data_IF_237598742250
#
_entry.id   IF_237598742250
#
_cell.length_a   1.000
_cell.length_b   1.000
_cell.length_c   1.000
_cell.angle_alpha   90.00
_cell.angle_beta   90.00
_cell.angle_gamma   90.00
#
_symmetry.space_group_name_H-M   'P 1'
#
loop_
_entity.id
_entity.type
_entity.pdbx_description
1 polymer ?
#
# COMPACT_ATOMS: atom_id res chain seq x y z
N UNK A 1 0.67 21.67 -8.02
CA UNK A 1 -0.13 21.26 -8.04
C UNK A 1 -1.01 19.93 -8.78
N UNK A 2 -1.49 20.21 -9.89
CA UNK A 2 -1.71 19.93 -11.15
C UNK A 2 -1.19 18.22 -10.94
N UNK A 3 0.38 18.24 -11.63
CA UNK A 3 1.02 17.57 -11.42
C UNK A 3 0.99 16.29 -10.41
N UNK A 4 0.85 16.75 -8.91
CA UNK A 4 0.81 16.01 -7.41
C UNK A 4 -0.73 15.48 -7.20
N UNK A 5 -1.98 15.95 -8.25
CA UNK A 5 -3.16 15.77 -7.93
C UNK A 5 -2.90 14.57 -9.33
N UNK A 6 -2.63 13.92 -10.05
CA UNK A 6 -2.11 12.90 -10.84
C UNK A 6 -1.77 11.93 -10.31
N UNK A 7 -0.62 12.23 -10.30
CA UNK A 7 0.01 11.51 -9.12
C UNK A 7 -0.05 10.34 -8.08
N UNK A 8 -0.92 11.59 -7.36
CA UNK A 8 -1.86 10.48 -5.73
C UNK A 8 -3.44 9.82 -6.44
N UNK A 9 -3.90 10.22 -7.52
CA UNK A 9 -4.94 9.46 -8.06
C UNK A 9 -4.33 8.17 -8.78
N UNK A 10 -3.38 8.25 -9.21
CA UNK A 10 -3.07 7.23 -10.09
C UNK A 10 -2.71 6.18 -8.88
N UNK A 11 -1.91 6.59 -7.64
CA UNK A 11 -1.73 5.73 -6.72
C UNK A 11 -2.89 4.98 -6.05
N UNK A 12 -3.46 6.20 -5.84
CA UNK A 12 -5.47 5.89 -4.99
C UNK A 12 -5.69 4.53 -5.84
N UNK A 13 -5.95 4.87 -7.24
CA UNK A 13 -6.74 4.06 -8.10
C UNK A 13 -5.78 2.67 -8.37
N UNK A 14 -4.22 2.45 -8.14
CA UNK A 14 -3.80 1.37 -8.43
C UNK A 14 -4.10 0.58 -6.93
N UNK A 15 -4.07 1.39 -5.77
CA UNK A 15 -4.13 0.62 -4.52
C UNK A 15 -5.46 0.02 -4.36
N UNK A 16 -7.03 0.15 -4.84
CA UNK A 16 -8.34 0.19 -4.96
C UNK A 16 -8.24 -1.53 -5.75
N UNK A 17 -7.34 -1.42 -6.52
CA UNK A 17 -6.59 -2.26 -7.99
C UNK A 17 -6.61 -3.27 -7.07
N UNK A 18 -4.91 -3.59 -6.12
CA UNK A 18 -4.30 -4.27 -4.95
C UNK A 18 -5.08 -4.58 -3.91
N UNK A 19 -6.10 -3.90 -3.76
CA UNK A 19 -7.03 -4.24 -2.73
C UNK A 19 -7.95 -5.61 -3.10
N UNK A 20 -8.58 -4.93 -4.38
CA UNK A 20 -9.49 -5.76 -5.17
C UNK A 20 -8.92 -7.29 -5.47
N UNK A 21 -7.61 -7.26 -5.93
CA UNK A 21 -7.13 -8.44 -6.10
C UNK A 21 -6.58 -9.31 -5.11
N UNK A 22 -6.49 -8.91 -3.96
CA UNK A 22 -6.10 -9.39 -2.84
C UNK A 22 -7.60 -9.71 -2.06
N UNK A 23 -8.46 -9.28 -2.23
CA UNK A 23 -9.36 -9.72 -2.15
C UNK A 23 -9.56 -11.45 -2.51
N UNK A 24 -9.78 -11.46 -4.13
CA UNK A 24 -9.88 -12.87 -4.72
C UNK A 24 -8.71 -14.13 -3.89
N UNK A 25 -8.12 -13.20 -3.51
CA UNK A 25 -6.90 -14.40 -2.46
C UNK A 25 -7.21 -14.81 -1.32
N UNK A 26 -7.59 -13.85 -0.63
CA UNK A 26 -7.57 -14.25 0.88
C UNK A 26 -9.20 -14.30 1.08
N UNK A 27 -10.27 -13.88 0.25
CA UNK A 27 -11.61 -13.83 1.00
C UNK A 27 -11.91 -12.31 1.43
N UNK A 28 -12.90 -11.87 1.35
CA UNK A 28 -13.83 -10.74 2.22
C UNK A 28 -13.36 -10.47 3.33
N UNK A 29 -12.32 -9.92 3.52
CA UNK A 29 -12.20 -9.53 5.23
C UNK A 29 -11.28 -8.15 4.81
N UNK A 30 -11.66 -7.08 5.25
CA UNK A 30 -11.17 -5.53 5.23
C UNK A 30 -10.05 -5.51 5.94
N UNK A 31 -9.48 -6.42 6.92
CA UNK A 31 -8.40 -5.77 8.16
C UNK A 31 -7.40 -6.64 7.44
N UNK A 32 -7.76 -8.06 6.24
CA UNK A 32 -6.84 -8.82 5.73
C UNK A 32 -6.44 -8.41 4.56
N UNK A 33 -7.36 -7.94 3.76
CA UNK A 33 -7.00 -7.60 2.29
C UNK A 33 -6.01 -6.37 2.57
N UNK A 34 -6.05 -5.46 3.47
CA UNK A 34 -5.59 -3.69 3.30
C UNK A 34 -4.07 -3.77 3.83
N UNK A 35 -4.12 -4.95 4.48
CA UNK A 35 -2.63 -5.34 5.74
C UNK A 35 -1.71 -5.65 4.84
N UNK A 36 -0.81 -5.02 4.57
CA UNK A 36 0.53 -4.60 3.95
C UNK A 36 1.44 -5.75 4.22
N UNK A 37 1.37 -6.10 5.54
CA UNK A 37 2.46 -7.26 6.59
C UNK A 37 2.06 -8.80 5.38
N UNK A 38 0.88 -9.00 4.93
CA UNK A 38 -0.17 -10.19 3.87
C UNK A 38 0.42 -9.70 2.84
N UNK A 39 0.53 -8.50 2.29
CA UNK A 39 0.85 -8.97 0.81
C UNK A 39 2.10 -9.08 0.20
N UNK A 40 2.44 -8.97 -0.98
CA UNK A 40 3.72 -9.72 -1.37
C UNK A 40 3.79 -10.09 -2.81
N UNK A 41 4.57 -9.85 -3.84
CA UNK A 41 4.64 -10.77 -4.88
C UNK A 41 3.24 -10.94 -6.13
N UNK A 42 2.93 -9.70 -5.92
CA UNK A 42 1.42 -9.39 -6.62
C UNK A 42 1.83 -9.19 -7.93
N UNK A 43 2.80 -9.03 -8.26
CA UNK A 43 2.99 -8.76 -9.54
C UNK A 43 2.45 -10.03 -10.96
N UNK A 44 2.51 -10.77 -9.71
CA UNK A 44 2.16 -12.16 -11.26
C UNK A 44 0.46 -12.20 -11.03
N UNK A 45 0.02 -11.59 -10.25
CA UNK A 45 -1.75 -11.33 -10.76
C UNK A 45 -1.59 -10.06 -11.38
N UNK A 46 -1.01 -8.74 -10.70
CA UNK A 46 -1.78 -7.41 -11.51
C UNK A 46 -0.37 -6.85 -12.39
N UNK A 47 -0.12 -7.56 -13.18
CA UNK A 47 0.75 -6.68 -13.83
C UNK A 47 1.63 -5.43 -14.45
N UNK A 48 -0.35 -4.54 -14.70
CA UNK A 48 -0.79 -3.80 -15.21
C UNK A 48 -0.73 -2.46 -14.35
N UNK A 49 -0.92 -2.69 -12.81
CA UNK A 49 -1.00 -2.39 -12.15
C UNK A 49 0.38 -1.60 -11.34
N UNK A 50 1.38 -3.01 -10.93
CA UNK A 50 2.59 -2.76 -11.21
C UNK A 50 3.25 -1.12 -11.75
N UNK A 51 3.17 -1.20 -12.64
CA UNK A 51 3.93 -0.37 -13.92
C UNK A 51 2.86 1.01 -13.60
N UNK A 52 1.68 0.63 -13.43
CA UNK A 52 1.14 2.37 -13.19
C UNK A 52 1.21 2.73 -11.61
N UNK A 53 1.45 2.32 -10.81
CA UNK A 53 1.97 1.84 -9.60
C UNK A 53 3.21 2.46 -9.79
N UNK A 54 4.43 2.25 -9.97
CA UNK A 54 5.54 2.13 -9.81
C UNK A 54 6.02 3.80 -10.69
N UNK A 55 5.17 4.03 -11.93
CA UNK A 55 5.61 5.35 -12.23
C UNK A 55 5.10 6.21 -11.52
N UNK A 56 3.62 6.23 -11.02
CA UNK A 56 3.10 7.21 -9.80
C UNK A 56 3.91 7.48 -8.78
N UNK A 57 4.72 6.11 -8.35
CA UNK A 57 5.48 6.27 -7.29
C UNK A 57 6.64 6.85 -7.59
N UNK A 58 7.46 6.65 -8.85
CA UNK A 58 8.30 7.89 -9.25
C UNK A 58 8.40 8.95 -9.73
N UNK A 59 6.72 9.27 -10.18
CA UNK A 59 6.22 10.84 -10.35
C UNK A 59 6.10 11.42 -8.97
N UNK A 60 5.72 10.79 -8.04
CA UNK A 60 5.92 11.76 -6.80
C UNK A 60 6.75 11.73 -6.09
N UNK A 61 8.02 10.95 -6.18
CA UNK A 61 9.63 10.97 -6.01
C UNK A 61 10.26 12.57 -6.20
N UNK A 62 9.62 12.43 -8.01
CA UNK A 62 10.28 13.84 -8.43
C UNK A 62 11.40 13.53 -9.06
N UNK A 63 11.39 11.75 -9.83
CA UNK A 63 12.95 11.76 -10.79
C UNK A 63 12.73 12.51 -12.18
N UNK A 64 13.96 12.64 -12.59
CA UNK A 64 14.34 13.77 -13.83
C UNK A 64 13.09 13.17 -15.15
N UNK A 65 12.94 12.39 -15.20
CA UNK A 65 12.14 12.50 -16.51
C UNK A 65 10.94 12.42 -16.27
N UNK A 66 10.06 12.64 -15.28
CA UNK A 66 9.16 12.95 -14.92
C UNK A 66 8.24 14.63 -14.59
N UNK A 67 7.39 15.26 -14.68
CA UNK A 67 6.90 16.44 -14.45
C UNK A 67 7.05 17.34 -13.28
N UNK A 68 6.97 16.33 -12.39
CA UNK A 68 7.04 16.60 -10.73
C UNK A 68 8.43 16.95 -10.24
N UNK A 69 9.47 16.17 -11.07
CA UNK A 69 10.85 17.13 -10.74
C UNK A 69 10.99 18.30 -11.06
N UNK A 70 10.51 18.83 -12.15
CA UNK A 70 10.24 20.21 -12.51
C UNK A 70 10.03 21.27 -11.87
N UNK A 71 8.39 21.19 -11.42
CA UNK A 71 7.70 21.45 -10.30
C UNK A 71 8.33 21.33 -8.66
N UNK A 72 9.47 20.41 -8.31
CA UNK A 72 9.79 20.21 -7.07
C UNK A 72 11.16 21.00 -6.83
N UNK A 73 12.04 20.97 -8.25
CA UNK A 73 13.16 21.44 -8.53
C UNK A 73 12.99 23.14 -8.29
N UNK A 74 12.08 23.54 -9.10
CA UNK A 74 12.03 25.13 -9.15
C UNK A 74 11.68 25.64 -7.44
N UNK A 75 10.92 25.02 -6.95
CA UNK A 75 10.49 25.38 -5.63
C UNK A 75 11.78 25.19 -4.21
N UNK A 76 12.76 24.29 -4.88
CA UNK A 76 13.83 24.04 -4.01
C UNK A 76 14.89 25.28 -4.50
N UNK A 77 15.01 25.68 -5.43
CA UNK A 77 15.83 26.45 -6.40
C UNK A 77 15.42 27.65 -5.37
N UNK A 78 14.32 28.13 -5.24
CA UNK A 78 13.49 29.11 -4.84
C UNK A 78 14.16 29.25 -3.22
N UNK A 79 13.68 28.07 -3.05
CA UNK A 79 14.00 27.99 -1.01
C UNK A 79 15.75 28.25 -0.81
N UNK A 80 16.29 28.04 -1.93
CA UNK A 80 17.69 27.98 -1.35
C UNK A 80 18.36 29.11 -1.97
N UNK A 81 17.42 30.38 -2.90
CA UNK A 81 17.85 31.84 -2.96
C UNK A 81 17.25 32.13 -1.59
N UNK A 82 16.38 32.00 -1.02
CA UNK A 82 15.77 32.73 0.23
C UNK A 82 16.37 32.11 1.32
N UNK A 83 17.04 30.89 1.92
CA UNK A 83 17.49 30.78 2.91
C UNK A 83 17.97 29.01 2.92
N UNK A 84 19.21 28.75 3.06
CA UNK A 84 19.65 27.78 2.71
C UNK A 84 19.46 26.28 3.91
N UNK A 85 18.54 27.14 5.22
CA UNK A 85 17.99 26.04 5.94
C UNK A 85 16.93 25.57 5.25
N UNK A 86 16.13 26.28 4.96
CA UNK A 86 14.32 26.22 4.27
C UNK A 86 14.65 24.67 3.17
N UNK A 87 15.94 25.12 2.37
CA UNK A 87 16.54 24.32 1.34
C UNK A 87 16.77 22.77 2.19
N UNK A 88 17.17 22.73 2.68
CA UNK A 88 17.85 21.88 3.34
C UNK A 88 16.88 20.05 4.19
N UNK A 89 16.19 21.47 4.89
CA UNK A 89 14.54 20.60 4.89
C UNK A 89 13.88 20.18 3.94
N UNK A 90 13.44 20.94 2.86
CA UNK A 90 12.59 20.29 1.67
C UNK A 90 13.09 19.31 1.07
N UNK A 91 14.34 19.48 0.78
CA UNK A 91 15.21 18.57 0.85
C UNK A 91 15.19 17.17 1.18
N UNK A 92 15.04 17.08 2.72
CA UNK A 92 15.14 15.94 3.50
C UNK A 92 13.67 15.38 3.79
N UNK A 93 12.56 16.24 3.44
CA UNK A 93 10.75 15.95 3.25
C UNK A 93 10.71 15.11 1.66
N UNK A 94 11.69 15.67 1.09
CA UNK A 94 11.27 14.81 -0.49
C UNK A 94 12.34 13.55 -0.55
N UNK A 95 13.45 13.22 0.26
CA UNK A 95 13.88 12.16 0.33
C UNK A 95 13.13 11.00 1.05
N UNK A 96 12.46 11.57 2.34
CA UNK A 96 11.94 10.97 3.48
C UNK A 96 10.48 10.21 2.63
N UNK A 97 10.08 11.61 1.66
CA UNK A 97 8.69 10.87 0.73
C UNK A 97 8.92 10.00 -0.26
N UNK A 98 10.00 10.11 -1.19
CA UNK A 98 10.65 8.81 -1.76
C UNK A 98 10.65 7.11 -1.41
N UNK A 99 11.08 7.32 0.15
CA UNK A 99 11.71 6.75 0.49
C UNK A 99 10.40 5.70 1.45
N UNK A 100 9.21 6.15 2.38
CA UNK A 100 8.37 5.58 2.13
C UNK A 100 7.37 5.18 0.60
N UNK A 101 7.69 6.09 0.28
CA UNK A 101 6.60 5.42 -1.37
C UNK A 101 7.46 3.87 -2.20
N UNK A 102 8.60 4.11 -1.97
CA UNK A 102 9.31 2.94 -2.71
C UNK A 102 9.12 2.03 -1.69
N UNK A 103 9.37 2.12 -0.53
CA UNK A 103 9.09 0.96 0.59
C UNK A 103 7.96 0.33 0.53
N UNK A 104 6.42 0.96 0.18
CA UNK A 104 5.12 0.38 0.08
C UNK A 104 5.23 -0.21 -1.45
N UNK A 105 5.94 0.29 -2.25
CA UNK A 105 6.00 -0.26 -3.49
C UNK A 105 6.56 -1.76 -3.44
N UNK A 106 8.08 -1.71 -2.94
CA UNK A 106 8.10 -3.17 -2.87
C UNK A 106 7.65 -4.02 -1.79
N UNK A 107 7.04 -3.36 -1.12
CA UNK A 107 6.48 -4.68 0.42
C UNK A 107 5.00 -4.78 -0.47
N UNK A 108 4.50 -4.40 -1.54
CA UNK A 108 3.17 -4.63 -2.43
C UNK A 108 3.81 -6.05 -3.52
N UNK A 109 4.52 -5.36 -4.25
CA UNK A 109 4.26 -6.23 -5.50
C UNK A 109 5.83 -6.71 -5.55
N UNK A 110 6.91 -7.10 -4.84
CA UNK A 110 8.18 -7.67 -4.65
C UNK A 110 7.88 -8.35 -3.77
N UNK A 111 9.10 -9.37 -3.81
CA UNK A 111 8.88 -10.10 -3.00
C UNK A 111 7.86 -11.73 -3.20
N UNK A 112 7.80 -12.47 -1.80
CA UNK A 112 7.01 -13.68 -1.64
C UNK A 112 5.35 -13.46 -1.21
N UNK A 113 4.06 -14.20 -1.73
CA UNK A 113 2.77 -13.83 -1.14
C UNK A 113 3.18 -14.18 0.47
N UNK A 114 2.82 -13.46 1.14
CA UNK A 114 3.02 -14.04 2.78
C UNK A 114 1.82 -14.71 3.27
N UNK A 115 0.58 -14.23 2.46
CA UNK A 115 -0.83 -15.11 3.00
C UNK A 115 -0.34 -17.10 3.12
N UNK A 116 -0.06 -17.32 2.39
CA UNK A 116 0.37 -18.76 2.50
C UNK A 116 0.74 -19.00 4.17
N UNK A 117 1.84 -18.65 4.37
CA UNK A 117 2.69 -18.40 5.77
C UNK A 117 1.58 -17.94 7.15
N UNK A 118 1.19 -17.53 7.16
CA UNK A 118 -0.04 -16.79 8.31
C UNK A 118 -0.89 -18.28 8.18
N UNK A 119 -1.41 -18.81 7.46
CA UNK A 119 -2.05 -20.07 7.41
C UNK A 119 -1.44 -21.22 7.91
N UNK A 120 -0.63 -21.30 7.75
CA UNK A 120 0.32 -22.47 7.42
C UNK A 120 0.28 -22.37 9.15
N UNK A 121 1.10 -21.25 10.04
CA UNK A 121 1.00 -20.43 11.16
C UNK A 121 -0.21 -20.76 12.22
N UNK A 122 -1.57 -20.72 11.54
CA UNK A 122 -2.78 -20.55 11.97
C UNK A 122 -2.98 -21.67 12.90
N UNK A 123 -2.77 -22.89 12.61
CA UNK A 123 -2.62 -24.22 13.41
C UNK A 123 -2.29 -23.85 15.12
N UNK A 124 -1.72 -23.02 15.24
CA UNK A 124 -1.15 -22.71 16.62
C UNK A 124 -1.35 -21.50 17.35
N UNK A 125 -2.62 -21.39 18.12
CA UNK A 125 -2.49 -21.05 19.78
C UNK A 125 -3.47 -20.22 19.79
N UNK A 126 -4.24 -20.90 20.91
CA UNK A 126 -4.90 -20.50 22.28
C UNK A 126 -5.90 -19.67 21.99
N UNK A 127 -7.08 -20.39 22.61
CA UNK A 127 -8.32 -19.92 22.72
C UNK A 127 -8.74 -18.51 23.52
N UNK A 128 -7.67 -18.04 23.96
CA UNK A 128 -7.86 -16.82 24.50
C UNK A 128 -8.48 -15.33 24.14
N UNK A 129 -9.01 -15.55 22.75
CA UNK A 129 -9.69 -13.72 21.98
C UNK A 129 -10.57 -13.58 22.10
N UNK A 130 -11.95 -14.65 22.62
CA UNK A 130 -13.09 -14.88 22.40
C UNK A 130 -13.68 -14.01 23.46
N UNK A 131 -13.34 -12.65 23.61
CA UNK A 131 -14.10 -11.87 24.84
C UNK A 131 -14.72 -10.56 23.64
N UNK A 132 -15.99 -10.73 22.77
CA UNK A 132 -15.32 -9.46 22.45
C UNK A 132 -16.13 -8.48 23.40
N UNK A 133 -15.39 -7.19 23.50
CA UNK A 133 -15.92 -6.07 24.38
C UNK A 133 -16.51 -4.65 23.88
N UNK A 134 -17.39 -4.89 22.73
CA UNK A 134 -18.33 -4.77 22.51
C UNK A 134 -19.41 -5.12 21.41
N UNK A 135 -20.85 -5.47 22.40
CA UNK A 135 -21.75 -5.37 21.30
C UNK A 135 -22.27 -7.27 20.60
N UNK A 136 -22.81 -7.75 21.07
CA UNK A 136 -23.23 -8.76 20.29
C UNK A 136 -24.21 -8.51 19.27
N UNK A 137 -24.09 -8.75 17.91
CA UNK A 137 -25.54 -9.73 17.34
C UNK A 137 -25.06 -10.54 16.34
N UNK A 138 -26.13 -11.54 16.70
CA UNK A 138 -26.46 -12.28 15.61
C UNK A 138 -25.07 -13.61 15.67
N UNK A 139 -25.20 -14.73 16.49
CA UNK A 139 -24.88 -16.11 15.54
C UNK A 139 -25.57 -16.66 15.62
N UNK A 140 -26.19 -16.48 14.36
CA UNK A 140 -26.93 -17.96 13.95
C UNK A 140 -26.18 -19.36 13.69
N UNK A 141 -26.04 -20.31 14.49
CA UNK A 141 -25.66 -21.62 14.07
C UNK A 141 -26.32 -22.20 12.95
N UNK A 142 -25.89 -22.18 11.96
CA UNK A 142 -26.77 -23.27 10.50
C UNK A 142 -25.40 -24.72 11.04
N UNK A 143 -26.09 -25.04 12.14
CA UNK A 143 -26.14 -26.84 12.13
C UNK A 143 -26.51 -27.63 10.45
N UNK A 144 -25.47 -27.37 9.65
CA UNK A 144 -26.03 -28.07 7.96
C UNK A 144 -25.35 -29.90 8.56
N UNK A 145 -25.86 -30.48 8.96
CA UNK A 145 -26.12 -31.80 8.98
C UNK A 145 -25.56 -32.13 7.27
N UNK A 146 -24.45 -32.95 7.49
CA UNK A 146 -23.91 -33.82 6.26
C UNK A 146 -25.01 -35.07 6.33
N UNK A 147 -25.63 -35.14 4.84
CA UNK A 147 -26.30 -36.42 4.69
C UNK A 147 -25.31 -37.12 3.21
N UNK A 148 -24.59 -37.95 3.37
CA UNK A 148 -24.42 -38.95 1.93
C UNK A 148 -23.13 -38.34 1.31
#
# INVERSE_FOLDING_TARGET
LITHAYSKALLFLGSGSVIHSMESIVGYSPNKSQNMALMGGLTKYVPITKTTFYVGTLSLCGIPPLACFWSKDEILNDSWLYSPVFAIIACSAAGLTAFYMFRIYLLTFEGYLRVRFQNYSGAKNSSLYSIPIWGKEGAELSNKNLPF
#
